data_IF_309023541271
#
_entry.id   IF_309023541271
#
_cell.length_a   1.000
_cell.length_b   1.000
_cell.length_c   1.000
_cell.angle_alpha   90.00
_cell.angle_beta   90.00
_cell.angle_gamma   90.00
#
_symmetry.space_group_name_H-M   'P 1'
#
loop_
_entity.id
_entity.type
_entity.pdbx_description
1 polymer ?
#
# COMPACT_ATOMS: atom_id res chain seq x y z
N UNK A 1 1.74 -3.03 -32.37
CA UNK A 1 1.10 -1.26 -32.12
C UNK A 1 0.13 -1.85 -31.45
N UNK A 2 -0.30 -2.04 -29.81
CA UNK A 2 -1.15 -2.77 -29.53
C UNK A 2 -1.33 -1.72 -28.20
N UNK A 3 -2.58 -0.98 -28.30
CA UNK A 3 -2.86 -0.12 -26.94
C UNK A 3 -3.00 -0.40 -25.20
N UNK A 4 -1.65 0.46 -24.67
CA UNK A 4 -1.48 0.34 -23.57
C UNK A 4 -2.95 1.39 -22.98
N UNK A 5 -4.06 0.79 -22.75
CA UNK A 5 -5.16 1.89 -22.40
C UNK A 5 -4.67 2.20 -20.82
N UNK A 6 -4.40 3.48 -21.06
CA UNK A 6 -3.53 3.82 -19.89
C UNK A 6 -4.77 4.74 -18.70
N UNK A 7 -5.16 3.37 -17.80
CA UNK A 7 -5.78 3.75 -16.84
C UNK A 7 -4.86 3.78 -15.49
N UNK A 8 -3.58 3.88 -15.41
CA UNK A 8 -2.33 4.04 -14.81
C UNK A 8 -3.10 5.09 -13.54
N UNK A 9 -3.47 4.98 -12.75
CA UNK A 9 -3.41 6.32 -11.68
C UNK A 9 -2.63 7.13 -11.75
N UNK A 10 -3.17 8.47 -11.51
CA UNK A 10 -2.37 9.65 -11.77
C UNK A 10 -0.87 9.55 -10.21
N UNK A 11 0.24 9.48 -11.35
CA UNK A 11 1.47 9.51 -10.40
C UNK A 11 1.66 11.13 -10.19
N UNK A 12 1.72 10.97 -8.79
CA UNK A 12 2.18 12.66 -8.53
C UNK A 12 3.37 12.94 -8.28
N UNK A 13 4.15 13.10 -9.12
CA UNK A 13 5.33 13.74 -8.78
C UNK A 13 5.58 14.65 -7.90
N UNK A 14 6.12 14.53 -6.23
CA UNK A 14 6.86 16.01 -5.55
C UNK A 14 8.09 16.18 -5.41
N UNK A 15 8.30 17.42 -5.48
CA UNK A 15 10.14 17.81 -5.39
C UNK A 15 10.22 17.77 -4.02
N UNK A 16 11.42 17.24 -3.79
CA UNK A 16 11.80 16.96 -2.48
C UNK A 16 12.42 18.31 -1.32
N UNK A 17 12.56 19.94 -2.98
CA UNK A 17 12.79 20.98 -1.88
C UNK A 17 11.12 21.78 -2.19
N UNK A 18 9.77 21.44 -1.75
CA UNK A 18 9.38 22.05 -1.81
C UNK A 18 9.09 22.43 -0.27
N UNK A 19 8.44 24.27 -1.13
CA UNK A 19 8.47 25.12 0.25
C UNK A 19 7.31 24.63 0.95
N UNK A 20 7.32 25.11 2.17
CA UNK A 20 6.48 25.10 3.50
C UNK A 20 5.08 25.61 3.20
N UNK A 21 4.89 27.16 2.61
CA UNK A 21 3.65 27.23 2.00
C UNK A 21 3.13 26.41 0.68
N UNK A 22 3.66 25.47 0.29
CA UNK A 22 3.77 24.69 -1.47
C UNK A 22 3.31 23.17 -0.34
N UNK A 23 3.77 22.98 0.45
CA UNK A 23 3.53 21.74 1.48
C UNK A 23 2.35 22.03 2.42
N UNK A 24 1.93 23.71 2.50
CA UNK A 24 0.33 23.80 3.76
C UNK A 24 -0.29 23.79 2.11
N UNK A 25 -0.40 24.20 0.95
CA UNK A 25 -1.19 24.13 -0.36
C UNK A 25 -1.72 22.95 -0.55
N UNK A 26 -1.16 21.87 -0.51
CA UNK A 26 -1.03 20.45 -0.89
C UNK A 26 -2.11 19.60 0.23
N UNK A 27 -1.54 20.15 1.07
CA UNK A 27 -2.35 19.84 2.70
C UNK A 27 -3.97 20.11 2.47
N UNK A 28 -4.22 21.39 2.41
CA UNK A 28 -5.27 22.40 2.23
C UNK A 28 -6.21 21.61 1.16
N UNK A 29 -5.28 21.12 0.03
CA UNK A 29 -6.20 20.79 -1.26
C UNK A 29 -6.80 19.46 -0.59
N UNK A 30 -5.62 18.36 -0.08
CA UNK A 30 -5.74 16.98 0.26
C UNK A 30 -7.26 16.86 1.50
N UNK A 31 -6.97 17.93 2.28
CA UNK A 31 -7.85 18.06 3.42
C UNK A 31 -9.34 18.39 3.21
N UNK A 32 -9.83 19.37 1.97
CA UNK A 32 -10.75 19.68 0.91
C UNK A 32 -11.73 18.39 0.42
N UNK A 33 -10.81 17.61 -0.24
CA UNK A 33 -11.33 16.48 -0.71
C UNK A 33 -12.63 15.27 0.29
N UNK A 34 -12.12 15.54 1.93
CA UNK A 34 -13.24 15.20 2.60
C UNK A 34 -12.99 13.31 2.73
N UNK A 35 -13.37 12.63 3.46
CA UNK A 35 -13.35 11.48 3.79
C UNK A 35 -15.01 10.40 2.95
N UNK A 36 -14.54 9.49 2.42
CA UNK A 36 -15.41 8.66 1.82
C UNK A 36 -16.18 7.85 2.84
N UNK A 37 -16.80 7.27 2.65
CA UNK A 37 -17.29 6.09 3.46
C UNK A 37 -16.50 4.58 3.07
N UNK A 38 -15.93 4.45 4.27
CA UNK A 38 -14.34 3.58 4.06
C UNK A 38 -15.30 2.02 3.78
N UNK A 39 -15.15 0.66 3.25
CA UNK A 39 -15.13 -0.27 3.05
C UNK A 39 -15.19 -1.00 4.28
N UNK A 40 -15.46 -2.08 4.75
CA UNK A 40 -15.20 -2.73 5.97
C UNK A 40 -13.38 -2.94 5.79
N UNK A 41 -12.56 -2.88 7.13
CA UNK A 41 -11.12 -3.67 6.45
C UNK A 41 -10.99 -4.73 6.25
N UNK A 42 -10.22 -4.94 5.23
CA UNK A 42 -10.49 -6.91 5.42
C UNK A 42 -9.96 -7.24 6.46
N UNK A 43 -10.19 -8.50 7.00
CA UNK A 43 -9.20 -8.99 7.88
C UNK A 43 -7.90 -8.99 7.63
N UNK A 44 -7.07 -8.63 8.61
CA UNK A 44 -5.71 -8.72 8.67
C UNK A 44 -5.19 -9.74 9.09
N UNK A 45 -4.59 -10.28 7.92
CA UNK A 45 -3.65 -11.62 7.79
C UNK A 45 -2.97 -11.89 8.84
N UNK A 46 -2.12 -10.70 9.18
CA UNK A 46 -0.93 -10.32 10.14
C UNK A 46 -1.20 -11.13 11.43
N UNK A 47 -2.84 -10.86 11.86
CA UNK A 47 -3.64 -11.21 13.05
C UNK A 47 -4.24 -12.94 13.27
N UNK A 48 -3.78 -13.23 11.84
CA UNK A 48 -4.25 -15.05 11.62
C UNK A 48 -3.63 -15.66 13.07
N UNK A 49 -4.23 -16.75 13.60
CA UNK A 49 -4.52 -17.35 14.90
C UNK A 49 -3.10 -18.11 14.27
N UNK A 50 -2.96 -18.45 12.71
CA UNK A 50 -1.90 -19.33 12.64
C UNK A 50 -1.01 -19.27 12.24
N UNK A 51 -0.44 -17.59 12.61
CA UNK A 51 0.69 -17.33 12.79
C UNK A 51 1.09 -17.15 14.20
N UNK A 52 0.64 -17.24 15.54
CA UNK A 52 0.99 -17.32 17.07
C UNK A 52 1.38 -18.34 16.88
N UNK A 53 1.50 -19.84 16.05
CA UNK A 53 2.42 -20.71 15.93
C UNK A 53 3.53 -20.40 15.21
N UNK A 54 4.41 -21.23 15.35
CA UNK A 54 6.15 -21.43 14.97
C UNK A 54 5.61 -21.97 13.63
N UNK A 55 5.94 -21.44 12.23
CA UNK A 55 5.94 -22.11 11.23
C UNK A 55 7.16 -22.94 11.04
N UNK A 56 7.51 -23.87 10.21
CA UNK A 56 9.09 -24.00 9.45
C UNK A 56 9.26 -23.27 8.28
N UNK A 57 10.39 -22.25 7.96
CA UNK A 57 10.07 -22.48 6.55
C UNK A 57 11.40 -23.48 6.37
N UNK A 58 10.99 -23.80 4.37
CA UNK A 58 12.18 -24.92 4.12
C UNK A 58 13.56 -23.76 3.50
N UNK A 59 14.44 -23.95 3.42
CA UNK A 59 15.37 -22.90 2.29
C UNK A 59 15.00 -23.37 1.11
N UNK A 60 15.06 -22.29 0.11
CA UNK A 60 14.08 -22.61 -1.20
C UNK A 60 13.33 -21.28 -2.15
N UNK A 61 13.71 -20.90 -3.03
CA UNK A 61 12.47 -20.23 -4.15
C UNK A 61 11.31 -19.54 -3.04
N UNK A 62 11.27 -18.71 -2.80
CA UNK A 62 10.03 -17.67 -2.00
C UNK A 62 10.42 -17.94 -0.67
N UNK A 63 11.22 -18.67 0.09
CA UNK A 63 11.25 -19.16 1.44
C UNK A 63 11.05 -17.75 1.99
N UNK A 64 11.93 -16.78 1.34
CA UNK A 64 12.37 -15.78 2.43
C UNK A 64 11.05 -14.74 2.15
N UNK A 65 10.22 -14.75 1.39
CA UNK A 65 9.27 -13.92 1.29
C UNK A 65 7.88 -14.52 1.85
N UNK A 66 7.93 -15.64 1.98
CA UNK A 66 7.05 -16.47 2.81
C UNK A 66 7.16 -16.47 4.27
N UNK A 67 8.16 -16.11 4.55
CA UNK A 67 8.67 -16.00 6.45
C UNK A 67 8.02 -14.71 7.15
N UNK A 68 8.07 -13.80 6.30
CA UNK A 68 7.78 -11.98 6.48
C UNK A 68 6.25 -11.74 5.89
N UNK A 69 5.95 -12.18 4.96
CA UNK A 69 4.48 -11.49 4.23
C UNK A 69 3.61 -12.20 4.32
N UNK A 70 2.37 -11.98 4.42
CA UNK A 70 1.02 -12.56 4.40
C UNK A 70 1.14 -12.87 2.96
N UNK A 71 0.70 -13.80 2.89
CA UNK A 71 -0.08 -14.72 1.57
C UNK A 71 -1.06 -13.56 0.46
N UNK A 72 -0.34 -13.10 -0.60
CA UNK A 72 -0.79 -12.43 -1.54
C UNK A 72 -2.31 -13.24 -2.25
N UNK A 73 -3.72 -13.03 -1.11
CA UNK A 73 -4.57 -13.65 -1.81
C UNK A 73 -5.21 -12.63 -3.36
#
# INVERSE_FOLDING_TARGET
MSDISDEAAPLFLVDGDATPEQVAALVAVFSSLGGRESPAPPTSEWAAPARRLRTTYAAGPGAWRGSGLPGSS
#
